data_IF_727702597302
#
_entry.id   IF_727702597302
#
_cell.length_a   1.000
_cell.length_b   1.000
_cell.length_c   1.000
_cell.angle_alpha   90.00
_cell.angle_beta   90.00
_cell.angle_gamma   90.00
#
_symmetry.space_group_name_H-M   'P 1'
#
loop_
_entity.id
_entity.type
_entity.pdbx_description
1 polymer ?
#
# COMPACT_ATOMS: atom_id res chain seq x y z
N UNK A 1 21.03 -21.47 -9.29
CA UNK A 1 20.96 -21.95 -10.28
C UNK A 1 20.66 -21.13 -11.57
N UNK A 2 20.74 -20.04 -12.36
CA UNK A 2 20.00 -19.28 -12.62
C UNK A 2 19.40 -20.03 -14.13
N UNK A 3 18.27 -19.70 -14.18
CA UNK A 3 17.61 -20.61 -15.30
C UNK A 3 18.06 -19.86 -16.70
N UNK A 4 18.50 -20.67 -17.97
CA UNK A 4 18.48 -20.19 -19.01
C UNK A 4 17.61 -19.01 -19.56
N UNK A 5 17.82 -18.50 -20.27
CA UNK A 5 16.94 -17.22 -21.13
C UNK A 5 16.15 -17.79 -21.81
N UNK A 6 16.19 -19.05 -22.35
CA UNK A 6 15.52 -19.89 -23.75
C UNK A 6 14.78 -20.48 -23.57
N UNK A 7 14.12 -20.50 -22.21
CA UNK A 7 12.68 -20.98 -22.38
C UNK A 7 11.49 -20.02 -22.35
N UNK A 8 10.89 -20.26 -23.63
CA UNK A 8 10.05 -19.14 -24.45
C UNK A 8 8.89 -19.26 -23.69
N UNK A 9 8.67 -20.34 -23.45
CA UNK A 9 7.29 -20.29 -22.14
C UNK A 9 7.10 -19.06 -20.73
N UNK A 10 6.14 -18.42 -20.47
CA UNK A 10 5.85 -17.77 -19.56
C UNK A 10 5.52 -18.50 -18.25
N UNK A 11 6.08 -18.23 -17.28
CA UNK A 11 5.88 -18.98 -15.83
C UNK A 11 4.59 -18.88 -15.59
N UNK A 12 3.72 -17.89 -15.76
CA UNK A 12 2.40 -16.82 -15.54
C UNK A 12 1.91 -16.31 -17.07
N UNK A 13 0.48 -16.26 -17.31
CA UNK A 13 0.18 -15.61 -18.03
C UNK A 13 -1.17 -14.86 -17.65
N UNK A 14 -1.16 -13.63 -18.24
CA UNK A 14 -2.31 -12.92 -17.40
C UNK A 14 -3.34 -11.89 -18.51
N UNK A 15 -3.96 -11.04 -18.67
CA UNK A 15 -4.85 -10.44 -18.91
C UNK A 15 -4.37 -9.28 -18.84
N UNK A 16 -4.20 -8.81 -17.76
CA UNK A 16 -3.72 -7.55 -17.02
C UNK A 16 -2.64 -7.78 -16.06
N UNK A 17 -1.14 -7.10 -16.19
CA UNK A 17 -0.35 -6.91 -15.37
C UNK A 17 -0.12 -5.81 -15.13
N UNK A 18 0.00 -5.54 -13.86
CA UNK A 18 -0.16 -4.16 -13.17
C UNK A 18 1.68 -4.41 -12.43
N UNK A 19 2.57 -3.35 -12.71
CA UNK A 19 3.60 -3.41 -11.77
C UNK A 19 3.54 -2.29 -10.89
N UNK A 20 3.46 -2.33 -9.68
CA UNK A 20 3.56 -1.04 -8.45
C UNK A 20 2.25 -1.44 -7.93
N UNK A 21 2.56 -1.76 -6.40
CA UNK A 21 0.86 -1.45 -5.79
C UNK A 21 0.87 -0.66 -5.09
N UNK A 22 1.10 0.38 -5.60
CA UNK A 22 0.61 2.03 -4.92
C UNK A 22 -1.10 2.31 -5.79
N UNK A 23 -1.35 3.58 -4.88
CA UNK A 23 -3.04 3.63 -5.24
C UNK A 23 -3.24 3.77 -6.17
N UNK A 24 -2.47 4.20 -7.85
CA UNK A 24 -3.32 3.78 -9.45
C UNK A 24 -2.83 2.60 -9.17
N UNK A 25 -1.97 1.86 -8.86
CA UNK A 25 -1.93 0.20 -8.83
C UNK A 25 -2.88 -0.77 -8.84
N UNK A 26 -3.05 -0.93 -6.73
CA UNK A 26 -4.17 -1.50 -6.85
C UNK A 26 -5.26 -1.52 -7.15
N UNK A 27 -5.66 -0.05 -7.46
CA UNK A 27 -7.22 0.16 -8.13
C UNK A 27 -7.38 -0.27 -9.21
N UNK A 28 -6.30 -0.26 -10.19
CA UNK A 28 -6.33 -0.79 -11.95
C UNK A 28 -6.49 -2.13 -11.71
N UNK A 29 -5.72 -2.90 -11.15
CA UNK A 29 -5.70 -4.13 -10.83
C UNK A 29 -6.61 -5.02 -10.38
N UNK A 30 -7.64 -4.36 -9.11
CA UNK A 30 -8.75 -4.82 -8.60
C UNK A 30 -9.80 -4.03 -9.85
N UNK A 31 -10.31 -3.42 -10.15
CA UNK A 31 -10.69 -3.01 -11.32
C UNK A 31 -11.17 -3.92 -12.65
N UNK A 32 -9.41 -4.01 -12.96
CA UNK A 32 -9.31 -5.49 -14.14
C UNK A 32 -10.30 -6.33 -13.74
N UNK A 33 -9.62 -7.18 -12.22
CA UNK A 33 -10.18 -8.20 -11.85
C UNK A 33 -11.72 -8.34 -11.38
N UNK A 34 -12.33 -7.09 -11.23
CA UNK A 34 -13.89 -6.89 -11.12
C UNK A 34 -14.43 -7.14 -12.35
N UNK A 35 -13.71 -6.52 -13.89
CA UNK A 35 -14.10 -6.63 -15.20
C UNK A 35 -14.07 -8.33 -15.55
N UNK A 36 -13.52 -9.33 -14.60
CA UNK A 36 -12.85 -10.89 -15.01
C UNK A 36 -12.12 -10.81 -15.51
N UNK A 37 -10.92 -10.01 -15.54
CA UNK A 37 -9.88 -10.14 -16.34
C UNK A 37 -9.05 -11.26 -15.29
N UNK A 38 -7.95 -11.87 -15.78
CA UNK A 38 -7.11 -12.75 -14.89
C UNK A 38 -5.89 -11.94 -14.68
N UNK A 39 -5.45 -11.45 -13.85
CA UNK A 39 -4.94 -10.10 -13.16
C UNK A 39 -3.62 -10.19 -12.01
N UNK A 40 -2.56 -9.94 -12.88
CA UNK A 40 -1.00 -9.89 -11.86
C UNK A 40 -0.83 -8.67 -11.01
N UNK A 41 -0.47 -8.54 -10.06
CA UNK A 41 -0.28 -7.12 -9.33
C UNK A 41 1.70 -7.49 -8.83
N UNK A 42 2.34 -6.80 -9.43
CA UNK A 42 3.81 -6.98 -9.26
C UNK A 42 4.43 -6.00 -8.07
N UNK A 43 4.42 -6.14 -6.92
CA UNK A 43 5.21 -5.27 -6.04
C UNK A 43 6.29 -5.65 -5.16
N UNK A 44 7.64 -4.39 -5.26
CA UNK A 44 8.45 -4.99 -4.93
C UNK A 44 8.88 -4.68 -3.42
N UNK A 45 7.76 -3.89 -2.57
CA UNK A 45 8.19 -4.26 -1.44
C UNK A 45 7.06 -5.44 -0.24
N UNK A 46 7.45 -5.38 0.85
CA UNK A 46 6.89 -6.45 1.69
C UNK A 46 4.90 -5.97 1.67
N UNK A 47 4.74 -4.66 1.49
CA UNK A 47 3.29 -4.27 1.69
C UNK A 47 2.55 -3.98 0.81
N UNK A 48 1.62 -4.07 -0.05
CA UNK A 48 0.67 -3.51 -1.00
C UNK A 48 0.26 -1.64 -0.23
N UNK A 49 0.24 -0.84 -1.35
CA UNK A 49 -0.44 0.45 -1.23
C UNK A 49 0.89 1.46 -1.36
N UNK A 50 1.88 1.11 -1.63
CA UNK A 50 2.67 1.99 -2.76
C UNK A 50 3.26 3.18 -0.98
N UNK A 51 4.03 4.08 -1.58
CA UNK A 51 4.40 5.24 -0.62
C UNK A 51 3.21 5.90 -0.22
N UNK A 52 2.18 5.91 -0.63
CA UNK A 52 1.54 6.93 -0.30
C UNK A 52 0.79 6.14 1.13
N UNK A 53 0.25 4.40 1.01
CA UNK A 53 -0.29 4.15 2.95
C UNK A 53 0.92 3.89 3.43
N UNK A 54 1.94 3.24 3.13
CA UNK A 54 3.27 2.86 3.92
C UNK A 54 3.83 4.46 4.74
N UNK A 55 4.46 5.50 4.04
CA UNK A 55 5.69 6.11 4.30
C UNK A 55 4.92 7.68 4.21
N UNK A 56 3.40 7.92 3.32
CA UNK A 56 3.31 9.20 2.89
C UNK A 56 2.02 9.60 3.31
N UNK A 57 0.77 9.51 2.64
CA UNK A 57 -0.40 9.94 3.11
C UNK A 57 -1.17 9.64 4.00
N UNK A 58 -1.32 8.23 4.48
CA UNK A 58 -1.86 8.05 5.55
C UNK A 58 -1.11 8.29 6.70
N UNK A 59 0.30 7.63 7.02
CA UNK A 59 0.64 8.24 8.14
C UNK A 59 0.73 9.43 8.46
N UNK A 60 1.21 10.71 7.72
CA UNK A 60 0.77 11.78 7.77
C UNK A 60 -0.52 12.42 8.27
N UNK A 61 -1.53 12.35 7.48
CA UNK A 61 -2.64 12.59 7.61
C UNK A 61 -2.82 11.72 9.45
N UNK A 62 -2.86 10.74 9.88
CA UNK A 62 -3.10 9.93 11.23
C UNK A 62 -2.13 11.11 11.89
N UNK A 63 -1.14 11.60 11.72
CA UNK A 63 -0.16 12.63 12.77
C UNK A 63 -0.85 14.30 12.73
N UNK A 64 -1.31 14.58 11.42
CA UNK A 64 -1.52 15.78 11.69
C UNK A 64 -2.97 16.12 12.05
N UNK A 65 -3.95 15.11 12.12
CA UNK A 65 -5.18 14.78 13.01
C UNK A 65 -4.90 15.17 14.29
N UNK A 66 -4.29 14.68 15.25
CA UNK A 66 -4.09 14.66 16.05
C UNK A 66 -3.23 16.01 16.70
N UNK A 67 -2.11 16.47 15.73
CA UNK A 67 -1.99 17.73 15.86
C UNK A 67 -2.95 18.69 15.69
N UNK A 68 -3.96 18.72 14.87
CA UNK A 68 -5.08 19.76 14.75
C UNK A 68 -6.05 19.41 15.55
N UNK A 69 -6.35 18.27 16.38
CA UNK A 69 -7.06 18.35 17.42
C UNK A 69 -6.57 18.83 18.83
N UNK A 70 -5.13 19.12 19.16
CA UNK A 70 -5.03 19.47 19.86
C UNK A 70 -4.58 21.12 19.50
N UNK A 71 -4.25 21.35 18.18
CA UNK A 71 -4.83 23.03 17.82
C UNK A 71 -5.76 23.38 18.40
N UNK A 72 -7.14 22.76 18.30
CA UNK A 72 -8.37 23.03 18.39
C UNK A 72 -8.57 23.08 19.78
N UNK A 73 -8.07 22.31 20.76
CA UNK A 73 -8.29 22.41 21.86
C UNK A 73 -7.79 23.80 22.53
N UNK A 74 -6.61 24.03 22.18
CA UNK A 74 -6.25 25.68 22.38
C UNK A 74 -6.68 26.67 22.36
N UNK A 75 -7.70 26.65 20.68
CA UNK A 75 -8.63 28.00 20.89
C UNK A 75 -9.26 27.99 21.57
N UNK A 76 -9.68 27.00 21.62
CA UNK A 76 -11.24 26.41 22.80
C UNK A 76 -11.12 28.04 24.68
N UNK A 77 -9.89 27.89 24.45
CA UNK A 77 -9.40 28.33 25.73
C UNK A 77 -9.69 30.14 25.47
N UNK A 78 -10.40 30.48 24.54
CA UNK A 78 -10.70 32.35 23.76
C UNK A 78 -11.47 32.02 24.30
N UNK A 79 -12.53 30.99 23.84
CA UNK A 79 -13.74 30.97 24.27
C UNK A 79 -14.44 30.82 25.68
N UNK A 80 -13.60 30.10 26.55
CA UNK A 80 -13.56 29.80 28.20
C UNK A 80 -13.14 28.92 28.75
N UNK A 81 -13.03 27.86 27.50
CA UNK A 81 -12.67 26.03 27.67
C UNK A 81 -11.76 26.01 27.88
N UNK A 82 -10.92 26.08 28.58
CA UNK A 82 -9.47 25.89 28.97
C UNK A 82 -9.21 23.99 29.61
N UNK A 83 -8.85 23.69 28.30
CA UNK A 83 -8.44 21.79 28.53
C UNK A 83 -6.72 21.72 29.01
N UNK A 84 -5.95 22.88 29.60
CA UNK A 84 -4.61 22.56 29.70
C UNK A 84 -3.62 22.04 28.76
N UNK A 85 -2.28 21.89 29.14
CA UNK A 85 -1.44 21.71 28.39
C UNK A 85 -1.39 19.90 28.25
N UNK A 86 -1.50 19.59 26.75
CA UNK A 86 -1.48 18.53 26.49
C UNK A 86 -0.67 17.68 27.17
N UNK A 87 -0.38 16.46 27.58
CA UNK A 87 0.39 15.49 27.21
C UNK A 87 0.84 14.53 26.67
N UNK A 88 2.16 13.98 26.17
CA UNK A 88 2.19 13.45 24.74
C UNK A 88 2.98 12.31 24.75
N UNK A 89 2.39 10.73 24.90
CA UNK A 89 3.00 9.71 24.69
C UNK A 89 3.38 9.29 23.76
N UNK A 90 4.42 9.53 22.78
CA UNK A 90 5.28 9.66 21.80
C UNK A 90 5.27 8.16 21.26
N UNK A 91 5.11 6.97 21.92
CA UNK A 91 5.15 6.06 21.75
C UNK A 91 3.98 4.86 21.31
N UNK A 92 2.75 6.14 22.24
CA UNK A 92 1.47 5.39 22.03
C UNK A 92 1.38 6.06 20.64
N UNK A 93 1.80 7.37 20.45
CA UNK A 93 1.33 8.03 19.29
C UNK A 93 1.85 7.47 17.78
N UNK A 94 3.30 6.82 17.69
CA UNK A 94 3.66 5.72 17.39
C UNK A 94 3.00 4.54 16.80
N UNK A 95 2.72 4.23 17.70
CA UNK A 95 1.93 2.91 17.79
C UNK A 95 0.05 2.81 16.84
N UNK A 96 -0.09 4.30 17.61
CA UNK A 96 -1.63 4.51 16.99
C UNK A 96 -1.10 4.76 15.09
N UNK A 97 -0.23 5.44 15.06
CA UNK A 97 0.18 5.90 13.30
C UNK A 97 0.27 4.39 13.11
N UNK A 98 1.15 3.36 13.62
CA UNK A 98 0.94 2.39 12.98
C UNK A 98 0.09 0.97 12.43
N UNK A 99 -1.26 1.12 13.61
CA UNK A 99 -2.51 0.59 13.52
C UNK A 99 -3.24 0.77 12.70
N UNK A 100 -2.91 2.06 12.08
CA UNK A 100 -4.08 2.99 10.65
C UNK A 100 -3.34 2.08 10.22
N UNK A 101 -1.71 2.46 9.39
CA UNK A 101 -0.91 1.39 8.33
C UNK A 101 -1.36 0.72 8.05
N UNK A 102 -1.55 -0.27 9.51
CA UNK A 102 -1.50 -1.33 9.18
C UNK A 102 -2.66 -2.22 8.50
N UNK A 103 -3.73 -1.59 9.70
CA UNK A 103 -5.56 -1.81 9.34
C UNK A 103 -5.52 -1.86 7.41
N UNK A 104 -5.02 -0.59 6.98
CA UNK A 104 -5.17 -0.13 5.92
C UNK A 104 -4.57 -0.57 4.61
N UNK A 105 -3.61 -1.45 4.94
CA UNK A 105 -2.13 -2.12 4.31
C UNK A 105 -3.16 -3.63 4.33
N UNK A 106 -3.00 -4.20 5.22
CA UNK A 106 -4.14 -5.23 5.52
C UNK A 106 -5.13 -5.64 4.94
N UNK A 107 -6.03 -4.42 4.54
CA UNK A 107 -7.46 -4.32 4.18
C UNK A 107 -7.41 -4.70 2.19
N UNK A 108 -6.09 -4.38 1.97
CA UNK A 108 -5.68 -4.33 0.11
C UNK A 108 -5.17 -5.82 -0.13
N UNK A 109 -4.43 -6.39 1.20
CA UNK A 109 -4.39 -7.60 0.83
C UNK A 109 -5.09 -8.35 0.79
N UNK A 110 -6.91 -8.09 2.04
CA UNK A 110 -7.72 -8.90 1.83
C UNK A 110 -8.65 -8.51 0.37
N UNK A 111 -8.45 -7.57 0.19
CA UNK A 111 -9.20 -7.44 -1.45
C UNK A 111 -8.61 -7.94 -2.41
N UNK A 112 -7.59 -7.97 -2.75
CA UNK A 112 -6.62 -8.71 -3.34
C UNK A 112 -7.29 -10.23 -3.82
N UNK A 113 -6.75 -10.80 -2.38
CA UNK A 113 -7.35 -12.20 -2.29
C UNK A 113 -8.62 -12.26 -2.92
N UNK A 114 -9.73 -11.29 -1.90
CA UNK A 114 -11.31 -12.00 -2.30
C UNK A 114 -11.33 -11.59 -4.13
N UNK A 115 -11.04 -10.74 -4.42
CA UNK A 115 -10.92 -10.90 -6.27
C UNK A 115 -10.14 -11.43 -7.30
N UNK A 116 -9.13 -12.47 -6.44
CA UNK A 116 -8.32 -13.39 -6.94
C UNK A 116 -7.30 -12.81 -7.71
N UNK A 117 -6.71 -11.43 -8.02
CA UNK A 117 -5.73 -10.63 -7.95
C UNK A 117 -4.50 -11.75 -7.65
N UNK A 118 -3.55 -12.23 -8.86
CA UNK A 118 -2.26 -12.70 -8.44
C UNK A 118 -0.97 -11.54 -7.87
N UNK A 119 -0.50 -11.91 -6.54
CA UNK A 119 0.35 -10.77 -6.23
C UNK A 119 1.57 -11.65 -6.26
N UNK A 120 2.48 -10.89 -6.60
CA UNK A 120 3.65 -11.35 -6.96
C UNK A 120 4.81 -10.94 -6.10
N UNK A 121 5.84 -11.01 -5.31
CA UNK A 121 6.68 -9.82 -4.93
C UNK A 121 7.88 -10.30 -5.72
N UNK A 122 8.53 -8.81 -5.72
CA UNK A 122 9.49 -8.60 -6.25
C UNK A 122 9.97 -7.94 -7.24
N UNK A 123 10.97 -7.41 -7.70
CA UNK A 123 11.33 -5.86 -8.79
C UNK A 123 11.30 -6.66 -10.12
N UNK A 124 10.41 -6.24 -10.71
CA UNK A 124 9.73 -6.31 -12.17
C UNK A 124 10.52 -5.12 -13.02
N UNK A 125 10.96 -5.95 -14.49
CA UNK A 125 11.77 -5.38 -15.45
C UNK A 125 10.97 -5.99 -16.94
N UNK A 126 10.67 -4.75 -17.31
CA UNK A 126 10.28 -5.05 -18.73
C UNK A 126 10.95 -6.11 -19.67
N UNK A 127 11.06 -6.71 -20.22
CA UNK A 127 12.05 -7.93 -21.62
C UNK A 127 11.59 -7.65 -23.02
N UNK A 128 10.06 -7.01 -22.83
CA UNK A 128 9.58 -7.31 -24.26
C UNK A 128 8.09 -6.02 -24.02
N UNK A 129 6.86 -6.25 -25.19
CA UNK A 129 6.21 -5.41 -25.27
C UNK A 129 4.81 -5.56 -24.51
N UNK A 130 4.93 -7.28 -24.08
CA UNK A 130 3.69 -8.05 -23.35
C UNK A 130 4.69 -8.86 -21.90
N UNK A 131 6.13 -8.76 -21.87
CA UNK A 131 6.58 -9.63 -20.93
C UNK A 131 7.36 -8.66 -19.70
N UNK A 132 7.40 -9.61 -18.67
CA UNK A 132 7.93 -9.05 -17.25
C UNK A 132 8.81 -9.94 -16.89
N UNK A 133 10.01 -9.88 -16.97
CA UNK A 133 10.85 -10.43 -15.50
C UNK A 133 10.72 -9.85 -14.34
N UNK A 134 10.55 -11.25 -13.19
CA UNK A 134 10.50 -10.55 -12.22
C UNK A 134 11.53 -11.26 -11.25
N UNK A 135 12.91 -10.48 -10.84
CA UNK A 135 13.59 -11.21 -9.23
C UNK A 135 12.60 -11.22 -7.94
N UNK A 136 12.50 -12.23 -8.04
CA UNK A 136 11.58 -12.40 -6.85
C UNK A 136 12.32 -12.28 -5.41
N UNK A 137 11.57 -11.49 -4.52
CA UNK A 137 12.58 -11.38 -3.18
C UNK A 137 11.81 -11.93 -2.18
N UNK A 138 12.54 -12.96 -1.54
CA UNK A 138 12.38 -13.63 -0.63
C UNK A 138 11.78 -12.97 0.41
#
# INVERSE_FOLDING_TARGET
>A
MARSVDDDQPDIECDVLVLGAGPGGYSAAFRSADLGKKTVLVERYATLGGVCLNVGCIPSKALLHVAAVMDEALHFANIGVDFGKPSLDLDKLRAHKSKVVGKLTGGLNTMAKARKVTVLRGVGKFVGPHRLQIDITT
#
